data_IF_581708556041
#
_entry.id   IF_581708556041
#
_cell.length_a   1.000
_cell.length_b   1.000
_cell.length_c   1.000
_cell.angle_alpha   90.00
_cell.angle_beta   90.00
_cell.angle_gamma   90.00
#
_symmetry.space_group_name_H-M   'P 1'
#
loop_
_entity.id
_entity.type
_entity.pdbx_description
1 polymer ?
#
# COMPACT_ATOMS: atom_id res chain seq x y z
N UNK A 1 -29.33 -37.44 17.30
CA UNK A 1 -28.63 -37.48 17.11
C UNK A 1 -27.73 -35.67 17.30
N UNK A 2 -26.37 -36.03 18.11
CA UNK A 2 -25.91 -35.03 19.28
C UNK A 2 -25.60 -34.27 18.25
N UNK A 3 -25.83 -32.56 18.66
CA UNK A 3 -25.00 -31.35 17.36
C UNK A 3 -23.54 -31.58 18.25
N UNK A 4 -22.67 -31.83 17.16
CA UNK A 4 -21.31 -31.76 17.42
C UNK A 4 -21.34 -30.01 17.56
N UNK A 5 -20.89 -29.40 18.91
CA UNK A 5 -20.31 -28.39 19.20
C UNK A 5 -19.44 -27.92 18.47
N UNK A 6 -19.39 -26.64 17.95
CA UNK A 6 -18.47 -26.38 16.39
C UNK A 6 -16.93 -26.71 17.01
N UNK A 7 -16.29 -27.24 16.57
CA UNK A 7 -14.89 -27.98 16.69
C UNK A 7 -13.83 -26.82 17.02
N UNK A 8 -13.02 -26.58 18.07
CA UNK A 8 -12.74 -25.41 18.04
C UNK A 8 -11.60 -25.07 17.07
N UNK A 9 -12.00 -23.71 16.29
CA UNK A 9 -10.91 -24.12 14.86
C UNK A 9 -9.55 -23.66 15.61
N UNK A 10 -8.81 -24.43 15.21
CA UNK A 10 -7.12 -24.33 15.47
C UNK A 10 -6.52 -23.83 14.59
N UNK A 11 -6.34 -22.92 14.73
CA UNK A 11 -5.02 -21.85 13.57
C UNK A 11 -3.71 -22.07 14.30
N UNK A 12 -2.80 -23.04 13.37
CA UNK A 12 -1.50 -23.55 13.39
C UNK A 12 -0.61 -22.25 13.08
N UNK A 13 -0.46 -21.37 11.85
CA UNK A 13 0.06 -20.89 11.66
C UNK A 13 -0.61 -19.46 11.21
N UNK A 14 -0.80 -18.36 11.64
CA UNK A 14 -0.69 -17.02 11.10
C UNK A 14 0.60 -16.34 10.62
N UNK A 15 0.75 -15.76 9.26
CA UNK A 15 1.89 -15.10 8.49
C UNK A 15 0.60 -13.36 7.78
N UNK A 16 1.09 -12.54 8.39
CA UNK A 16 1.03 -11.14 7.98
C UNK A 16 2.24 -10.70 7.38
N UNK A 17 1.74 -10.24 5.84
CA UNK A 17 2.72 -10.20 4.52
C UNK A 17 3.42 -8.36 4.77
N UNK A 18 4.67 -8.13 4.99
CA UNK A 18 5.11 -7.02 5.43
C UNK A 18 4.82 -5.85 4.81
N UNK A 19 3.95 -5.96 3.58
CA UNK A 19 3.26 -4.85 2.75
C UNK A 19 1.96 -5.95 2.38
N UNK A 20 0.47 -5.59 2.80
CA UNK A 20 -0.87 -5.78 2.65
C UNK A 20 -1.76 -5.70 4.02
N UNK A 21 -2.77 -6.05 3.13
CA UNK A 21 -3.94 -5.69 4.08
C UNK A 21 -4.52 -7.10 4.33
N UNK A 22 -4.03 -7.98 4.38
CA UNK A 22 -4.12 -9.17 4.51
C UNK A 22 -4.03 -10.04 5.72
N UNK A 23 -4.21 -11.42 5.86
CA UNK A 23 -3.47 -12.19 6.67
C UNK A 23 -3.78 -13.77 6.11
N UNK A 24 -2.10 -14.29 5.81
CA UNK A 24 -2.66 -15.87 5.36
C UNK A 24 -2.67 -16.86 6.73
N UNK A 25 -3.70 -17.22 6.97
CA UNK A 25 -4.11 -18.07 7.75
C UNK A 25 -3.90 -19.74 7.36
N UNK A 26 -2.89 -20.76 8.50
CA UNK A 26 -2.72 -22.42 8.16
C UNK A 26 -4.02 -23.02 9.14
N UNK A 27 -5.16 -24.03 8.88
CA UNK A 27 -5.83 -24.43 9.57
C UNK A 27 -5.15 -26.03 9.56
N UNK A 28 -5.47 -26.32 10.37
CA UNK A 28 -4.90 -28.27 11.34
C UNK A 28 -5.93 -29.11 10.22
N UNK A 29 -6.82 -29.01 9.70
CA UNK A 29 -7.71 -29.64 8.57
C UNK A 29 -8.07 -28.91 7.75
N UNK A 30 -7.82 -29.12 6.25
CA UNK A 30 -8.95 -28.87 4.84
C UNK A 30 -9.97 -28.71 5.00
N UNK A 31 -11.23 -29.93 5.87
CA UNK A 31 -12.37 -29.56 6.45
C UNK A 31 -12.96 -28.25 6.91
N UNK A 32 -11.61 -27.77 7.64
CA UNK A 32 -11.98 -26.42 8.71
C UNK A 32 -12.47 -25.18 7.75
N UNK A 33 -11.75 -25.10 6.16
CA UNK A 33 -11.65 -24.32 5.94
C UNK A 33 -12.89 -23.50 5.39
N UNK A 34 -13.98 -24.45 5.03
CA UNK A 34 -15.25 -23.85 4.95
C UNK A 34 -15.98 -23.22 5.58
N UNK A 35 -16.17 -23.89 7.36
CA UNK A 35 -16.66 -23.35 7.89
C UNK A 35 -16.12 -22.17 8.91
N UNK A 36 -14.84 -21.93 9.15
CA UNK A 36 -13.99 -20.77 8.53
C UNK A 36 -14.52 -19.91 7.64
N UNK A 37 -14.40 -19.76 6.47
CA UNK A 37 -15.15 -18.79 5.65
C UNK A 37 -16.37 -18.34 6.25
N UNK A 38 -17.33 -19.05 5.86
CA UNK A 38 -18.74 -19.09 6.23
C UNK A 38 -18.97 -18.31 7.21
N UNK A 39 -18.04 -18.56 8.31
CA UNK A 39 -18.07 -18.04 9.73
C UNK A 39 -17.62 -16.37 9.67
N UNK A 40 -16.98 -16.17 8.88
CA UNK A 40 -15.88 -14.68 8.61
C UNK A 40 -17.06 -13.94 7.52
N UNK A 41 -17.49 -14.33 6.64
CA UNK A 41 -17.82 -13.95 5.37
C UNK A 41 -19.79 -14.01 5.53
N UNK A 42 -20.25 -14.78 6.09
CA UNK A 42 -21.59 -14.60 6.99
C UNK A 42 -22.26 -13.89 8.48
N UNK A 43 -20.61 -13.80 9.01
CA UNK A 43 -20.68 -13.26 10.31
C UNK A 43 -20.92 -11.71 10.17
N UNK A 44 -20.46 -11.25 8.60
CA UNK A 44 -20.18 -9.38 7.97
C UNK A 44 -18.98 -9.22 9.77
N UNK A 45 -18.34 -9.85 9.94
CA UNK A 45 -17.42 -9.77 11.30
C UNK A 45 -16.51 -8.54 10.43
N UNK A 46 -16.04 -7.13 11.45
CA UNK A 46 -15.51 -5.92 11.21
C UNK A 46 -14.27 -5.80 12.24
N UNK A 47 -12.96 -5.64 11.67
CA UNK A 47 -11.96 -5.37 11.91
C UNK A 47 -12.50 -4.06 13.07
N UNK A 48 -11.38 -3.60 13.50
CA UNK A 48 -11.09 -1.97 14.59
C UNK A 48 -11.92 -1.41 14.27
N UNK A 49 -11.22 -1.33 13.23
CA UNK A 49 -11.81 0.57 12.21
C UNK A 49 -12.89 0.37 11.37
N UNK A 50 -13.99 -0.75 11.96
CA UNK A 50 -15.31 -1.04 11.36
C UNK A 50 -15.68 -0.91 9.71
N UNK A 51 -14.53 -1.65 9.18
CA UNK A 51 -14.43 -2.43 7.85
C UNK A 51 -14.80 -3.73 7.90
N UNK A 52 -15.37 -4.37 6.84
CA UNK A 52 -15.97 -5.66 7.33
C UNK A 52 -14.67 -6.71 6.39
N UNK A 53 -14.15 -7.82 6.99
CA UNK A 53 -13.44 -8.64 6.76
C UNK A 53 -14.37 -9.61 5.94
N UNK A 54 -12.89 -10.15 5.03
CA UNK A 54 -13.53 -11.10 4.04
C UNK A 54 -12.42 -12.32 4.10
N UNK A 55 -12.90 -13.20 3.65
CA UNK A 55 -11.81 -14.63 4.02
C UNK A 55 -12.00 -15.50 2.28
N UNK A 56 -10.53 -15.69 1.97
CA UNK A 56 -10.78 -16.22 0.97
C UNK A 56 -9.78 -17.48 0.86
N UNK A 57 -10.22 -18.60 -0.30
CA UNK A 57 -9.25 -19.98 -0.39
C UNK A 57 -7.37 -19.42 -0.54
N UNK A 58 -6.56 -19.25 0.11
CA UNK A 58 -5.03 -18.57 -0.64
C UNK A 58 -5.09 -19.71 -1.63
N UNK A 59 -4.43 -18.57 -2.83
CA UNK A 59 -4.36 -19.13 -4.37
C UNK A 59 -2.63 -19.60 -4.32
N UNK A 60 -2.71 -20.64 -4.87
CA UNK A 60 -1.27 -21.53 -4.60
C UNK A 60 0.23 -20.40 -5.88
N UNK A 61 -0.35 -19.52 -6.59
CA UNK A 61 0.28 -18.96 -6.74
C UNK A 61 0.44 -17.69 -6.16
N UNK A 62 0.91 -17.25 -4.57
CA UNK A 62 0.74 -16.37 -4.09
C UNK A 62 0.44 -14.87 -4.90
N UNK A 63 -0.60 -14.43 -4.89
CA UNK A 63 -1.51 -13.16 -5.16
C UNK A 63 0.26 -11.91 -4.68
N UNK A 64 0.69 -11.28 -5.34
CA UNK A 64 1.79 -10.66 -5.44
C UNK A 64 1.33 -9.26 -6.42
N UNK A 65 -0.26 -9.54 -7.04
CA UNK A 65 -0.65 -8.51 -7.83
C UNK A 65 -1.99 -8.43 -8.26
N UNK A 66 -3.08 -8.89 -7.46
CA UNK A 66 -4.45 -8.66 -7.64
C UNK A 66 -4.91 -7.44 -6.84
N UNK A 67 -4.62 -6.63 -7.11
CA UNK A 67 -5.02 -5.20 -5.89
C UNK A 67 -5.69 -4.61 -7.36
N UNK A 68 -6.54 -5.56 -8.57
CA UNK A 68 -7.35 -4.64 -9.36
C UNK A 68 -8.39 -5.00 -9.73
N UNK A 69 -9.66 -4.57 -9.12
CA UNK A 69 -10.85 -4.33 -9.75
C UNK A 69 -11.67 -5.70 -8.93
N UNK A 70 -12.83 -5.55 -9.24
CA UNK A 70 -14.13 -4.48 -8.94
C UNK A 70 -15.25 -5.15 -8.70
N UNK A 71 -16.21 -4.45 -7.67
CA UNK A 71 -17.94 -4.34 -7.87
C UNK A 71 -18.16 -3.44 -6.51
N UNK A 72 -18.97 -2.75 -6.44
CA UNK A 72 -20.69 -2.53 -6.04
C UNK A 72 -20.37 -1.90 -5.32
N UNK A 73 -19.67 -0.10 -4.90
CA UNK A 73 -20.27 0.67 -4.25
C UNK A 73 -20.66 2.10 -4.86
N UNK A 74 -21.30 2.02 -5.84
CA UNK A 74 -21.53 3.59 -6.60
C UNK A 74 -22.32 4.35 -5.06
N UNK A 75 -21.65 5.15 -4.92
CA UNK A 75 -21.84 6.37 -4.20
C UNK A 75 -22.02 7.59 -4.81
N UNK A 76 -23.45 7.58 -5.43
CA UNK A 76 -23.83 9.08 -6.07
C UNK A 76 -23.36 10.19 -4.86
N UNK A 77 -22.28 11.12 -5.35
CA UNK A 77 -21.79 12.48 -4.54
C UNK A 77 -22.35 13.05 -6.06
N UNK A 78 -23.17 13.68 -5.85
CA UNK A 78 -23.62 14.93 -6.12
C UNK A 78 -23.91 15.52 -4.96
N UNK A 79 -22.69 16.07 -4.09
CA UNK A 79 -22.57 17.65 -3.95
C UNK A 79 -21.53 17.95 -3.73
N UNK A 80 -21.30 19.11 -4.57
CA UNK A 80 -20.28 19.92 -4.11
C UNK A 80 -19.22 19.78 -2.75
N UNK A 81 -17.69 19.39 -3.28
CA UNK A 81 -16.74 20.22 -2.85
C UNK A 81 -15.67 20.11 -3.89
N UNK A 82 -14.72 21.52 -3.52
CA UNK A 82 -14.04 22.57 -4.50
C UNK A 82 -12.65 21.86 -3.42
N UNK A 83 -12.49 20.75 -3.75
CA UNK A 83 -10.98 20.61 -2.97
C UNK A 83 -9.81 19.56 -3.06
N UNK A 84 -9.35 19.97 -3.88
CA UNK A 84 -7.46 20.44 -3.85
C UNK A 84 -6.99 18.54 -3.87
N UNK A 85 -7.37 18.25 -5.11
CA UNK A 85 -6.42 16.67 -5.31
C UNK A 85 -5.20 17.58 -6.31
N UNK A 86 -4.77 18.31 -6.43
CA UNK A 86 -3.50 18.49 -7.82
C UNK A 86 -2.27 18.30 -6.93
N UNK A 87 -1.86 17.92 -5.72
CA UNK A 87 -0.44 18.29 -5.12
C UNK A 87 0.01 16.42 -5.86
N UNK A 88 -0.39 16.07 -6.33
CA UNK A 88 1.09 15.07 -6.94
C UNK A 88 1.25 14.53 -8.63
N UNK A 89 0.50 15.58 -9.14
CA UNK A 89 1.06 15.73 -10.83
C UNK A 89 2.53 16.51 -10.45
N UNK A 90 3.77 16.19 -10.13
CA UNK A 90 4.73 16.66 -10.62
C UNK A 90 5.02 16.87 -12.19
N UNK A 91 4.49 17.98 -12.54
CA UNK A 91 4.48 18.49 -13.36
C UNK A 91 5.87 18.13 -14.31
N UNK A 92 6.38 17.48 -15.26
CA UNK A 92 7.57 17.71 -15.50
C UNK A 92 7.48 18.71 -16.38
N UNK A 93 8.12 19.84 -16.09
CA UNK A 93 8.36 21.34 -15.81
C UNK A 93 8.82 21.55 -17.50
N UNK A 94 7.66 21.97 -18.28
CA UNK A 94 7.97 22.33 -19.92
C UNK A 94 8.53 23.99 -19.73
N UNK A 95 9.56 24.28 -18.09
CA UNK A 95 10.20 25.45 -18.50
C UNK A 95 11.93 24.87 -18.61
N UNK A 96 12.41 25.87 -19.43
CA UNK A 96 13.65 25.37 -19.40
C UNK A 96 14.74 25.50 -18.61
N UNK A 97 15.44 24.69 -18.31
CA UNK A 97 16.15 24.11 -17.41
C UNK A 97 16.99 24.90 -16.59
N UNK A 98 17.61 25.15 -15.91
CA UNK A 98 18.03 26.21 -15.35
C UNK A 98 19.67 25.83 -15.18
N UNK A 99 20.58 26.45 -15.66
CA UNK A 99 22.07 26.05 -15.43
C UNK A 99 22.54 25.28 -14.73
N UNK A 100 22.16 25.08 -13.39
CA UNK A 100 22.59 24.61 -11.98
C UNK A 100 21.70 23.32 -12.16
N UNK A 101 20.01 23.14 -12.73
CA UNK A 101 19.80 21.86 -12.56
C UNK A 101 20.67 20.74 -13.73
N UNK A 102 20.81 21.53 -14.76
CA UNK A 102 21.51 20.48 -16.01
C UNK A 102 22.60 20.22 -15.33
N UNK A 103 23.56 20.94 -14.47
CA UNK A 103 24.57 20.24 -13.47
C UNK A 103 24.61 19.51 -12.76
N UNK A 104 23.63 19.87 -11.80
CA UNK A 104 22.88 18.71 -10.70
C UNK A 104 22.60 17.25 -11.13
N UNK A 105 22.18 17.11 -12.76
CA UNK A 105 21.58 16.16 -12.98
C UNK A 105 22.81 15.49 -14.06
N UNK A 106 23.94 16.09 -14.45
CA UNK A 106 24.89 15.63 -15.46
C UNK A 106 25.79 15.01 -14.25
N UNK A 107 26.42 15.73 -12.82
CA UNK A 107 27.51 15.48 -12.06
C UNK A 107 26.90 16.04 -10.64
N UNK A 108 26.08 15.05 -10.02
CA UNK A 108 25.51 15.49 -9.18
C UNK A 108 26.94 16.11 -7.82
N UNK A 109 26.21 16.98 -6.87
CA UNK A 109 27.67 17.52 -5.81
C UNK A 109 28.33 15.94 -5.41
N UNK A 110 27.72 15.20 -4.78
CA UNK A 110 27.94 14.18 -3.79
C UNK A 110 29.01 13.04 -4.77
N UNK A 111 29.24 13.45 -6.48
CA UNK A 111 29.77 12.53 -7.10
C UNK A 111 31.47 13.15 -7.60
N UNK A 112 31.17 14.87 -6.59
CA UNK A 112 32.10 15.41 -7.06
C UNK A 112 33.21 15.12 -6.01
N UNK A 113 34.87 15.47 -6.46
CA UNK A 113 35.99 15.26 -5.13
C UNK A 113 35.10 16.85 -4.19
N UNK A 114 35.50 16.51 -2.62
CA UNK A 114 35.36 16.99 -1.94
C UNK A 114 35.78 18.51 -1.74
N UNK A 115 36.66 18.84 -2.02
CA UNK A 115 37.25 20.21 -2.51
C UNK A 115 36.92 21.33 -3.43
N UNK A 116 36.12 20.60 -4.55
CA UNK A 116 35.11 21.32 -5.02
C UNK A 116 33.73 21.40 -4.96
N UNK A 117 33.30 20.60 -3.82
CA UNK A 117 31.76 20.41 -3.16
C UNK A 117 32.30 21.40 -2.25
N UNK A 118 32.84 22.35 -1.76
CA UNK A 118 33.54 23.24 -0.72
C UNK A 118 33.40 24.39 -1.48
N UNK A 119 34.12 24.60 -2.62
CA UNK A 119 33.68 25.72 -3.65
C UNK A 119 32.24 25.74 -3.91
N UNK A 120 31.73 24.97 -4.75
CA UNK A 120 30.53 24.91 -4.97
C UNK A 120 29.89 25.93 -3.93
N UNK A 121 29.42 25.00 -3.09
CA UNK A 121 28.47 25.37 -1.86
C UNK A 121 28.94 27.03 -1.75
N UNK A 122 30.30 27.12 -1.70
CA UNK A 122 30.97 28.73 -1.17
C UNK A 122 29.88 29.74 -1.94
N UNK A 123 29.89 29.33 -3.45
CA UNK A 123 29.64 29.90 -4.70
C UNK A 123 28.40 30.46 -4.62
N UNK A 124 27.52 29.14 -3.99
CA UNK A 124 26.03 29.37 -3.96
C UNK A 124 25.83 30.23 -2.86
N UNK A 125 26.31 30.16 -1.64
CA UNK A 125 25.98 31.27 -0.24
C UNK A 125 26.15 32.07 -0.75
N UNK A 126 27.61 32.97 -0.82
CA UNK A 126 27.62 34.47 -1.45
C UNK A 126 26.82 34.64 -3.23
N UNK A 127 26.22 34.19 -3.85
CA UNK A 127 25.08 34.22 -4.92
C UNK A 127 23.90 34.50 -4.24
N UNK A 128 23.15 34.20 -3.01
CA UNK A 128 21.60 33.88 -2.35
C UNK A 128 21.98 35.17 -1.26
N UNK A 129 22.82 35.81 -1.06
CA UNK A 129 22.73 37.25 -0.08
C UNK A 129 22.89 38.44 -1.10
#
# INVERSE_FOLDING_TARGET
RKLKDPESIKVTKIKKPPVGNFAQLTLETEAMVEPFMNLINDGRVTNKKGKLLFAKRADPKGDRDDATNEEGSKRDRNEDDNGDLRKRRKKESSLPKTSDEIRDAITPLWKMPYEQQLQMKWREMVKKC
#
